data_IF_027132951738
#
_entry.id   IF_027132951738
#
_cell.length_a   1.000
_cell.length_b   1.000
_cell.length_c   1.000
_cell.angle_alpha   90.00
_cell.angle_beta   90.00
_cell.angle_gamma   90.00
#
_symmetry.space_group_name_H-M   'P 1'
#
loop_
_entity.id
_entity.type
_entity.pdbx_description
1 polymer ?
#
# COMPACT_ATOMS: atom_id res chain seq x y z
N UNK A 1 -7.43 1.46 12.17
CA UNK A 1 -5.86 1.35 10.97
C UNK A 1 -4.93 1.10 12.15
N UNK A 2 -4.46 -0.31 11.86
CA UNK A 2 -3.13 -0.45 13.06
C UNK A 2 -1.90 0.08 13.15
N UNK A 3 -1.63 1.26 12.76
CA UNK A 3 -0.47 2.01 13.05
C UNK A 3 0.40 1.38 13.78
N UNK A 4 1.52 0.75 13.12
CA UNK A 4 3.02 0.76 13.72
C UNK A 4 3.97 1.34 13.90
N UNK A 5 4.48 1.62 15.32
CA UNK A 5 5.66 2.10 15.61
C UNK A 5 6.40 1.40 14.90
N UNK A 6 7.67 1.88 14.03
CA UNK A 6 8.88 1.26 14.02
C UNK A 6 9.45 0.67 15.10
N UNK A 7 9.85 -0.47 15.36
CA UNK A 7 11.74 -0.46 15.70
C UNK A 7 12.94 -0.53 15.02
N UNK A 8 13.81 -0.15 15.63
CA UNK A 8 14.89 0.18 14.59
C UNK A 8 15.33 -0.93 14.11
N UNK A 9 14.82 -1.69 14.12
CA UNK A 9 15.72 -3.38 13.66
C UNK A 9 15.06 -3.49 12.37
N UNK A 10 13.70 -3.06 11.77
CA UNK A 10 13.00 -3.25 10.22
C UNK A 10 13.60 -2.65 9.15
N UNK A 11 14.54 -3.76 8.52
CA UNK A 11 15.11 -2.97 7.14
C UNK A 11 13.52 -2.56 6.53
N UNK A 12 13.35 -1.51 6.10
CA UNK A 12 12.89 -1.02 4.64
C UNK A 12 13.16 -0.75 3.70
N UNK A 13 12.46 -1.11 2.85
CA UNK A 13 12.56 -1.01 1.35
C UNK A 13 12.06 0.38 0.71
N UNK A 14 12.71 1.24 0.03
CA UNK A 14 11.63 2.23 -0.51
C UNK A 14 11.27 2.22 -2.01
N UNK A 15 9.97 2.49 -2.59
CA UNK A 15 9.36 2.08 -3.49
C UNK A 15 9.19 3.73 -4.52
N UNK A 16 9.91 4.02 -5.17
CA UNK A 16 9.20 5.14 -6.22
C UNK A 16 7.86 4.82 -6.73
N UNK A 17 6.72 5.17 -6.62
CA UNK A 17 5.72 4.67 -7.36
C UNK A 17 5.25 6.07 -9.00
N UNK A 18 5.20 7.13 -8.51
CA UNK A 18 4.99 7.97 -9.41
C UNK A 18 5.90 9.59 -9.00
N UNK A 19 6.49 10.38 -10.04
CA UNK A 19 7.13 11.20 -10.04
C UNK A 19 6.02 12.46 -11.10
N UNK A 20 5.78 13.36 -10.53
CA UNK A 20 5.53 14.80 -11.01
C UNK A 20 5.95 15.87 -11.12
N UNK A 21 6.03 16.65 -12.14
CA UNK A 21 6.37 18.26 -12.00
C UNK A 21 5.50 18.76 -11.67
N UNK A 22 5.34 19.62 -11.11
CA UNK A 22 4.05 20.61 -10.68
C UNK A 22 4.35 22.09 -10.85
N UNK A 23 3.78 22.50 -11.04
CA UNK A 23 3.90 24.47 -11.54
C UNK A 23 2.42 25.10 -10.54
N UNK A 24 3.29 26.11 -9.58
CA UNK A 24 2.54 27.26 -8.61
C UNK A 24 2.51 28.11 -9.64
N UNK A 25 1.57 29.15 -9.80
CA UNK A 25 1.75 30.23 -11.32
C UNK A 25 1.55 30.76 -10.17
N UNK A 26 2.25 32.52 -9.86
CA UNK A 26 2.34 33.36 -9.75
C UNK A 26 1.97 34.43 -10.60
N UNK A 27 2.23 36.40 -9.90
CA UNK A 27 2.82 36.91 -10.76
C UNK A 27 3.60 37.30 -11.24
N UNK A 28 4.33 36.67 -10.59
CA UNK A 28 6.08 37.10 -11.24
C UNK A 28 6.55 35.89 -11.77
N UNK A 29 5.30 34.63 -12.49
CA UNK A 29 5.85 34.07 -13.46
C UNK A 29 6.05 32.10 -12.62
N UNK A 30 5.85 30.84 -13.51
CA UNK A 30 5.83 29.58 -12.97
C UNK A 30 7.47 29.43 -11.87
N UNK A 31 6.87 28.49 -10.97
CA UNK A 31 7.65 28.18 -10.40
C UNK A 31 7.43 26.57 -10.25
N UNK A 32 8.64 26.37 -10.31
CA UNK A 32 8.00 24.65 -10.58
C UNK A 32 8.61 23.64 -8.97
N UNK A 33 7.85 22.55 -9.32
CA UNK A 33 8.58 22.06 -8.11
C UNK A 33 8.15 20.39 -8.26
N UNK A 34 8.47 19.41 -7.98
CA UNK A 34 8.42 17.91 -8.03
C UNK A 34 7.58 17.49 -6.91
N UNK A 35 6.37 16.76 -7.04
CA UNK A 35 5.72 15.68 -6.20
C UNK A 35 6.03 14.32 -6.56
N UNK A 36 6.49 13.56 -5.42
CA UNK A 36 6.80 11.99 -5.55
C UNK A 36 5.85 11.53 -4.59
N UNK A 37 5.46 10.31 -5.07
CA UNK A 37 4.48 9.50 -4.14
C UNK A 37 5.76 8.21 -4.34
N UNK A 38 5.79 7.76 -2.58
CA UNK A 38 6.65 6.63 -2.54
C UNK A 38 6.03 5.92 -1.29
N UNK A 39 6.39 4.50 -1.75
CA UNK A 39 5.55 3.07 -0.68
C UNK A 39 6.73 2.80 0.06
N UNK A 40 6.96 2.50 1.39
CA UNK A 40 8.08 1.96 2.08
C UNK A 40 7.13 0.64 2.70
N UNK A 41 8.06 -0.75 2.08
CA UNK A 41 7.60 -1.82 3.10
C UNK A 41 8.69 -2.64 3.51
N UNK A 42 8.55 -4.02 4.53
CA UNK A 42 9.68 -4.57 4.88
C UNK A 42 9.39 -6.07 3.88
N UNK A 43 8.38 -6.21 3.21
CA UNK A 43 8.42 -7.64 2.39
C UNK A 43 7.81 -8.45 3.75
N UNK A 44 7.40 -8.39 4.92
CA UNK A 44 6.94 -9.03 5.64
C UNK A 44 5.61 -8.31 6.17
N UNK A 45 4.57 -8.02 5.67
CA UNK A 45 3.29 -7.25 6.07
C UNK A 45 3.50 -5.79 6.52
N UNK A 46 4.05 -5.00 6.66
CA UNK A 46 4.32 -3.79 7.03
C UNK A 46 4.78 -2.95 5.98
N UNK A 47 3.77 -2.21 5.49
CA UNK A 47 3.72 -1.21 4.56
C UNK A 47 3.27 0.27 5.30
N UNK A 48 3.78 1.24 4.16
CA UNK A 48 3.57 2.84 4.11
C UNK A 48 3.66 3.06 2.93
N UNK A 49 2.90 4.43 2.68
CA UNK A 49 2.99 5.34 1.95
C UNK A 49 3.20 7.06 2.43
N UNK A 50 3.97 7.52 1.57
CA UNK A 50 4.26 9.01 1.29
C UNK A 50 4.34 9.99 0.66
N UNK A 51 4.08 11.35 0.47
CA UNK A 51 3.72 11.96 -0.33
C UNK A 51 5.27 12.89 -0.41
N UNK A 52 6.05 13.66 -1.25
CA UNK A 52 7.03 14.69 -1.01
C UNK A 52 6.71 15.27 -2.22
N UNK A 53 7.37 16.74 -1.44
CA UNK A 53 6.93 17.84 -2.28
C UNK A 53 8.36 18.68 -2.15
N UNK A 54 9.18 18.86 -3.48
CA UNK A 54 10.03 19.91 -3.70
C UNK A 54 10.97 20.43 -4.46
N UNK A 55 11.78 21.30 -4.56
CA UNK A 55 12.34 21.77 -5.69
C UNK A 55 13.47 20.38 -6.72
N UNK A 56 13.49 19.95 -6.03
CA UNK A 56 14.81 18.58 -6.67
C UNK A 56 14.14 17.47 -6.57
N UNK A 57 14.47 15.98 -7.55
CA UNK A 57 13.79 15.26 -7.29
C UNK A 57 14.08 14.43 -6.35
N UNK A 58 15.17 14.28 -5.69
CA UNK A 58 15.99 13.51 -4.80
C UNK A 58 15.64 14.09 -3.18
N UNK A 59 15.15 15.34 -3.16
CA UNK A 59 14.46 15.84 -1.89
C UNK A 59 13.08 15.64 -2.09
N UNK A 60 12.65 15.11 -2.51
CA UNK A 60 10.97 15.17 -2.78
C UNK A 60 10.87 13.66 -2.19
N UNK A 61 11.60 12.94 -3.20
CA UNK A 61 11.57 11.44 -2.91
C UNK A 61 12.24 11.57 -1.46
N UNK A 62 13.44 11.76 -0.58
CA UNK A 62 13.43 11.54 0.74
C UNK A 62 12.36 12.15 1.46
N UNK A 63 11.64 13.19 1.24
CA UNK A 63 10.61 13.45 2.46
C UNK A 63 9.69 12.36 2.01
N UNK A 64 9.29 11.61 0.99
CA UNK A 64 8.25 10.83 0.56
C UNK A 64 8.49 9.99 1.63
N UNK A 65 9.54 9.20 1.59
CA UNK A 65 10.05 8.13 2.18
C UNK A 65 9.96 8.06 3.86
N UNK A 66 10.46 9.44 4.31
CA UNK A 66 10.13 10.37 5.50
C UNK A 66 8.52 10.18 6.04
N UNK A 67 7.44 10.62 5.18
CA UNK A 67 6.10 10.93 5.33
C UNK A 67 5.40 9.04 5.10
N UNK A 68 6.19 8.06 4.83
CA UNK A 68 5.89 6.56 5.04
C UNK A 68 6.36 6.09 6.04
N UNK A 69 7.08 6.83 6.52
CA UNK A 69 8.05 5.93 7.92
C UNK A 69 6.98 6.05 8.91
N UNK A 70 6.29 7.35 8.57
CA UNK A 70 5.35 8.05 10.01
C UNK A 70 3.84 7.02 9.63
N UNK A 71 3.56 6.67 8.57
CA UNK A 71 2.18 5.83 8.15
C UNK A 71 2.35 4.98 7.90
N UNK A 72 2.87 3.66 8.81
CA UNK A 72 3.22 2.38 8.48
C UNK A 72 1.70 2.02 8.81
N UNK A 73 1.42 0.69 8.32
CA UNK A 73 0.26 -0.39 8.74
C UNK A 73 1.01 -1.87 8.30
N UNK A 74 -0.17 -2.91 9.57
CA UNK A 74 0.59 -3.90 9.29
C UNK A 74 -0.54 -4.34 8.72
N UNK A 75 -0.33 -5.23 7.56
CA UNK A 75 -1.06 -6.48 6.90
C UNK A 75 -0.80 -7.37 7.39
N UNK A 76 -2.02 -8.51 7.07
CA UNK A 76 -1.74 -10.09 7.29
C UNK A 76 -1.68 -10.65 6.00
N UNK A 77 -0.42 -11.29 5.77
CA UNK A 77 -0.13 -12.17 4.76
C UNK A 77 0.08 -13.59 5.00
N UNK A 78 -0.52 -14.32 4.43
CA UNK A 78 -0.63 -15.96 4.50
C UNK A 78 -0.03 -16.43 3.46
N UNK A 79 0.84 -17.35 4.07
CA UNK A 79 1.58 -17.92 2.58
C UNK A 79 2.29 -17.48 1.31
N UNK A 80 2.44 -16.13 1.56
CA UNK A 80 2.68 -15.28 0.22
C UNK A 80 1.31 -14.72 -0.57
N UNK A 81 -0.01 -14.58 0.06
CA UNK A 81 -1.04 -14.36 -0.90
C UNK A 81 -1.98 -13.19 0.30
N UNK A 82 -3.04 -12.91 0.58
CA UNK A 82 -4.19 -12.46 0.85
C UNK A 82 -4.88 -13.06 1.66
N UNK A 83 -5.53 -12.93 2.99
CA UNK A 83 -6.24 -13.98 3.39
C UNK A 83 -8.12 -14.25 2.89
N UNK A 84 -8.29 -13.32 2.41
CA UNK A 84 -9.74 -13.55 1.79
C UNK A 84 -9.52 -11.84 0.66
N UNK A 85 -10.56 -12.01 -0.51
CA UNK A 85 -11.04 -11.21 -1.12
C UNK A 85 -10.95 -9.56 -0.79
N UNK A 86 -10.99 -8.34 -1.20
CA UNK A 86 -10.80 -7.29 -0.56
C UNK A 86 -11.54 -6.53 -1.57
N UNK A 87 -12.54 -5.63 -2.03
CA UNK A 87 -12.67 -4.50 -2.51
C UNK A 87 -12.03 -2.65 -1.62
N UNK A 88 -12.16 -1.98 -2.39
CA UNK A 88 -11.66 -0.76 -1.64
C UNK A 88 -12.34 0.77 -2.23
N UNK A 89 -12.04 1.83 -2.18
CA UNK A 89 -12.86 3.16 -2.60
C UNK A 89 -11.73 3.93 -1.88
N UNK A 90 -10.49 5.00 -2.91
CA UNK A 90 -10.43 6.27 -2.64
C UNK A 90 -10.14 7.17 -3.91
N UNK A 91 -11.03 8.37 -3.34
CA UNK A 91 -11.57 8.97 -4.21
C UNK A 91 -12.39 8.60 -5.60
N UNK A 92 -11.57 8.74 -6.54
CA UNK A 92 -12.42 7.71 -7.85
C UNK A 92 -11.80 6.23 -8.42
N UNK A 93 -10.64 5.87 -7.67
CA UNK A 93 -10.35 4.84 -7.90
C UNK A 93 -11.23 3.92 -7.00
N UNK A 94 -10.86 2.76 -7.30
CA UNK A 94 -11.82 1.40 -6.47
C UNK A 94 -10.76 0.78 -7.01
N UNK A 95 -10.45 -0.49 -6.27
CA UNK A 95 -9.47 -1.77 -6.66
C UNK A 95 -10.31 -2.73 -5.79
N UNK A 96 -10.02 -3.81 -6.68
CA UNK A 96 -10.17 -5.17 -6.50
C UNK A 96 -9.13 -6.00 -6.12
N UNK A 97 -8.94 -7.05 -4.92
CA UNK A 97 -7.95 -7.92 -5.29
C UNK A 97 -8.45 -9.04 -4.16
N UNK A 98 -7.55 -10.48 -5.09
CA UNK A 98 -8.33 -11.75 -4.74
C UNK A 98 -7.21 -12.76 -4.30
N UNK A 99 -7.19 -13.24 -3.27
CA UNK A 99 -6.14 -14.24 -3.40
C UNK A 99 -5.96 -15.45 -4.22
N UNK A 100 -4.49 -15.70 -4.55
CA UNK A 100 -4.28 -16.88 -5.56
C UNK A 100 -3.42 -17.57 -5.02
N UNK A 101 -3.25 -19.11 -6.07
CA UNK A 101 -2.39 -20.21 -5.75
C UNK A 101 -1.53 -19.52 -5.90
N UNK A 102 -0.42 -20.41 -5.29
CA UNK A 102 1.21 -20.28 -5.00
C UNK A 102 1.31 -20.35 -6.79
N UNK A 103 2.57 -19.44 -7.10
CA UNK A 103 2.55 -19.61 -8.47
C UNK A 103 2.18 -18.75 -9.84
N UNK A 104 1.28 -18.25 -9.16
CA UNK A 104 0.28 -17.40 -10.16
C UNK A 104 1.48 -16.19 -10.40
N UNK A 105 1.68 -15.55 -9.27
CA UNK A 105 2.33 -14.33 -9.32
C UNK A 105 1.88 -12.97 -8.95
N UNK A 106 2.00 -11.92 -9.18
CA UNK A 106 1.97 -10.96 -8.84
C UNK A 106 1.04 -10.25 -9.88
N UNK A 107 -0.06 -10.17 -10.00
CA UNK A 107 -1.04 -9.98 -11.32
C UNK A 107 -1.73 -8.73 -10.59
N UNK A 108 -1.06 -7.59 -11.21
CA UNK A 108 -1.58 -5.92 -10.79
C UNK A 108 -1.19 -5.06 -11.35
N UNK A 109 -2.13 -3.85 -11.51
CA UNK A 109 -1.41 -2.77 -11.98
C UNK A 109 0.15 -2.19 -11.28
N UNK A 110 0.94 -1.33 -12.33
CA UNK A 110 1.83 -1.32 -12.51
C UNK A 110 2.23 -0.02 -10.31
N UNK A 111 0.91 1.00 -10.39
CA UNK A 111 0.59 1.87 -8.94
C UNK A 111 0.59 0.23 -7.96
N UNK A 112 -0.54 -0.38 -8.13
CA UNK A 112 -0.74 -1.60 -6.94
C UNK A 112 -0.28 -2.54 -6.33
N UNK A 113 0.92 -3.00 -7.84
CA UNK A 113 2.39 -3.64 -8.14
C UNK A 113 2.51 -3.45 -6.88
N UNK A 114 3.41 -1.96 -7.12
CA UNK A 114 4.76 -1.07 -6.16
C UNK A 114 4.39 -1.70 -4.55
N UNK A 115 2.77 -1.67 -4.54
CA UNK A 115 2.36 -1.91 -3.03
C UNK A 115 2.48 -3.18 -2.77
N UNK A 116 2.11 -3.60 -3.49
CA UNK A 116 1.65 -5.71 -2.99
C UNK A 116 3.11 -6.35 -2.81
N UNK A 117 4.15 -5.84 -3.67
CA UNK A 117 5.36 -6.27 -3.56
C UNK A 117 6.04 -5.72 -2.98
N UNK A 118 5.91 -4.13 -2.03
CA UNK A 118 6.71 -3.81 -1.03
C UNK A 118 5.45 -4.34 0.58
N UNK A 119 4.64 -4.97 0.39
CA UNK A 119 4.45 -6.04 1.19
C UNK A 119 5.10 -6.93 1.70
N UNK A 120 4.95 -7.58 0.32
CA UNK A 120 6.10 -9.07 0.22
C UNK A 120 4.71 -10.32 -0.05
N UNK A 121 3.80 -9.77 -0.75
CA UNK A 121 2.69 -10.51 -1.65
C UNK A 121 3.52 -10.94 -2.86
N UNK A 122 3.32 -12.49 -3.00
CA UNK A 122 4.09 -12.82 -3.85
C UNK A 122 2.32 -13.41 -4.91
N UNK A 123 1.73 -13.93 -4.99
CA UNK A 123 0.26 -14.50 -5.23
C UNK A 123 -0.56 -13.54 -5.19
N UNK A 124 -1.20 -13.21 -6.01
CA UNK A 124 -2.39 -11.68 -6.24
C UNK A 124 -2.59 -11.68 -7.43
N UNK A 125 -4.54 -11.79 -7.48
CA UNK A 125 -4.92 -11.07 -8.61
C UNK A 125 -5.68 -9.89 -8.34
N UNK A 126 -5.29 -8.66 -8.54
CA UNK A 126 -5.77 -7.37 -8.75
C UNK A 126 -5.67 -6.49 -9.45
N UNK A 127 -7.05 -5.97 -9.39
CA UNK A 127 -7.39 -5.10 -10.42
C UNK A 127 -8.20 -3.52 -10.00
N UNK A 128 -7.38 -2.34 -10.70
CA UNK A 128 -8.47 -1.42 -10.63
C UNK A 128 -9.01 -0.41 -11.67
N UNK A 129 -10.20 0.04 -11.19
CA UNK A 129 -11.03 0.03 -11.62
C UNK A 129 -11.46 1.81 -11.81
N UNK A 130 -12.42 2.58 -12.65
CA UNK A 130 -12.34 3.89 -12.28
C UNK A 130 -11.00 5.06 -12.48
N UNK A 131 -10.34 6.04 -11.45
CA UNK A 131 -9.45 6.78 -11.51
C UNK A 131 -7.63 5.99 -11.80
N UNK A 132 -7.29 6.19 -12.95
CA UNK A 132 -6.00 6.06 -13.08
C UNK A 132 -4.84 6.67 -12.31
N UNK A 133 -5.37 7.91 -11.38
CA UNK A 133 -4.50 8.40 -10.85
C UNK A 133 -3.68 7.38 -9.72
N UNK A 134 -1.77 7.64 -9.31
CA UNK A 134 -1.35 6.50 -8.97
C UNK A 134 -1.57 6.87 -7.82
N UNK A 135 -1.80 8.09 -7.02
CA UNK A 135 -1.88 8.72 -5.87
C UNK A 135 -2.96 8.01 -5.21
N UNK A 136 -4.36 8.10 -6.09
CA UNK A 136 -5.69 7.63 -5.60
C UNK A 136 -5.51 5.65 -5.21
N UNK A 137 -4.46 5.28 -6.46
CA UNK A 137 -4.48 3.71 -6.26
C UNK A 137 -3.47 3.16 -5.40
N UNK A 138 -2.55 3.62 -4.88
CA UNK A 138 -1.65 3.51 -3.87
C UNK A 138 -2.67 3.51 -2.31
N UNK A 139 -3.21 4.85 -2.73
CA UNK A 139 -4.13 5.12 -0.58
C UNK A 139 -5.18 3.98 -1.19
N UNK A 140 -6.41 3.87 -2.06
CA UNK A 140 -7.10 2.42 -2.47
C UNK A 140 -6.66 1.15 -1.79
N UNK A 141 -5.52 0.69 -2.35
CA UNK A 141 -5.08 -0.33 -2.30
C UNK A 141 -4.41 -0.92 -1.00
N UNK A 142 -3.92 0.06 0.18
CA UNK A 142 -3.52 0.26 0.87
C UNK A 142 -4.68 0.26 2.49
N UNK A 143 -6.02 0.92 1.93
CA UNK A 143 -6.65 0.63 2.78
C UNK A 143 -7.80 -0.15 2.47
N UNK A 144 -7.96 -1.14 0.77
CA UNK A 144 -8.33 -2.51 1.40
C UNK A 144 -7.35 -3.76 2.49
N UNK A 145 -5.89 -3.83 1.98
CA UNK A 145 -4.72 -4.01 2.96
C UNK A 145 -5.14 -3.81 4.19
N UNK A 146 -5.61 -2.88 4.35
CA UNK A 146 -6.20 -2.41 6.08
C UNK A 146 -7.32 -3.09 6.33
N UNK A 147 -8.13 -3.75 5.87
CA UNK A 147 -9.45 -3.86 5.86
C UNK A 147 -9.11 -5.48 5.88
N UNK A 148 -8.40 -6.03 5.52
CA UNK A 148 -7.97 -7.84 5.65
C UNK A 148 -8.28 -8.30 6.62
N UNK A 149 -8.78 -9.33 7.52
CA UNK A 149 -8.95 -9.73 8.68
C UNK A 149 -8.15 -11.14 8.82
N UNK A 150 -7.20 -11.86 9.58
CA UNK A 150 -6.96 -13.10 9.49
C UNK A 150 -7.78 -13.72 10.76
N UNK A 151 -7.98 -15.16 10.24
CA UNK A 151 -8.78 -15.94 11.18
C UNK A 151 -8.44 -15.64 12.64
N UNK A 152 -7.26 -15.57 12.80
CA UNK A 152 -7.14 -15.34 14.48
C UNK A 152 -7.73 -14.23 15.01
N UNK A 153 -7.68 -12.79 14.22
CA UNK A 153 -8.26 -11.46 14.36
C UNK A 153 -9.96 -12.19 14.43
N UNK A 154 -10.60 -13.03 13.60
CA UNK A 154 -12.31 -13.51 13.57
C UNK A 154 -11.88 -13.97 14.72
N UNK A 155 -11.32 -15.22 14.94
CA UNK A 155 -12.13 -16.23 16.20
C UNK A 155 -11.53 -15.06 17.87
N UNK A 156 -10.79 -14.17 17.74
CA UNK A 156 -10.80 -13.64 18.76
C UNK A 156 -11.78 -12.45 18.97
N UNK A 157 -12.13 -11.94 17.94
CA UNK A 157 -13.49 -10.90 18.01
C UNK A 157 -15.11 -11.92 18.50
N UNK A 158 -14.66 -13.27 17.88
CA UNK A 158 -15.99 -13.90 17.94
C UNK A 158 -15.82 -15.20 19.11
N UNK A 159 -14.76 -14.60 19.97
CA UNK A 159 -14.77 -15.87 21.31
C UNK A 159 -15.00 -17.43 20.72
N UNK A 160 -14.41 -17.84 19.72
CA UNK A 160 -14.82 -19.51 18.82
C UNK A 160 -13.13 -19.73 18.70
N UNK A 161 -13.17 -20.97 18.52
CA UNK A 161 -11.92 -21.66 18.10
C UNK A 161 -11.25 -21.48 16.72
N UNK A 162 -10.01 -21.90 16.46
CA UNK A 162 -9.81 -21.41 15.05
C UNK A 162 -10.50 -22.90 14.27
N UNK A 163 -10.80 -23.74 14.48
CA UNK A 163 -11.42 -24.89 13.70
C UNK A 163 -12.94 -24.26 13.77
N UNK A 164 -13.42 -23.85 14.49
CA UNK A 164 -14.86 -23.32 14.15
C UNK A 164 -14.73 -22.25 13.20
N UNK A 165 -14.13 -21.44 12.83
CA UNK A 165 -14.03 -20.63 11.80
C UNK A 165 -13.82 -20.92 10.22
N UNK A 166 -13.03 -21.99 10.39
CA UNK A 166 -12.69 -22.61 8.84
C UNK A 166 -14.24 -24.01 8.61
N UNK A 167 -14.52 -24.58 10.06
CA UNK A 167 -15.53 -25.81 9.53
C UNK A 167 -16.88 -25.55 9.81
N UNK A 168 -17.28 -24.02 10.45
CA UNK A 168 -18.70 -23.40 11.02
C UNK A 168 -19.11 -23.96 12.55
#
# INVERSE_FOLDING_TARGET
>A
MNKVKVNSEVELKDRLVAINRVTKVTKGGRTFTFAAIVVVGDGKGVIGYGLGKAGEVTAAIAKGVEAAKKNLVKVPVLKGTIPHEVEARFGGAQVFMRPAAAGTGLVAGGAMRAVLDSVGVKDILAKSKGSSNPHNLVKATIEGLSQLRDAYTIAGVRGISMDKVFNG
#
